data_IF_717165278048
#
_entry.id   IF_717165278048
#
_cell.length_a   1.000
_cell.length_b   1.000
_cell.length_c   1.000
_cell.angle_alpha   90.00
_cell.angle_beta   90.00
_cell.angle_gamma   90.00
#
_symmetry.space_group_name_H-M   'P 1'
#
loop_
_entity.id
_entity.type
_entity.pdbx_description
1 polymer ?
#
# COMPACT_ATOMS: atom_id res chain seq x y z
N UNK A 1 -22.54 -14.32 2.33
CA UNK A 1 -22.29 -13.26 2.27
C UNK A 1 -22.14 -12.68 3.28
N UNK A 2 -20.75 -11.44 3.04
CA UNK A 2 -20.56 -10.87 4.47
C UNK A 2 -21.24 -9.86 3.80
N UNK A 3 -21.68 -9.25 5.03
CA UNK A 3 -22.20 -7.93 5.54
C UNK A 3 -21.22 -6.81 5.70
N UNK A 4 -21.39 -5.91 4.93
CA UNK A 4 -20.70 -4.88 4.61
C UNK A 4 -21.02 -4.24 6.53
N UNK A 5 -19.95 -3.65 7.57
CA UNK A 5 -20.57 -2.64 8.40
C UNK A 5 -21.25 -1.60 8.13
N UNK A 6 -21.89 -1.20 8.54
CA UNK A 6 -23.14 0.13 8.63
C UNK A 6 -21.89 1.71 8.66
N UNK A 7 -20.90 1.37 8.90
CA UNK A 7 -20.36 2.80 9.14
C UNK A 7 -19.44 2.70 7.45
N UNK A 8 -19.49 1.81 6.63
CA UNK A 8 -18.81 1.58 5.44
C UNK A 8 -20.06 1.19 4.27
N UNK A 9 -21.47 0.91 4.30
CA UNK A 9 -22.64 0.24 3.29
C UNK A 9 -22.80 1.94 2.93
N UNK A 10 -22.93 2.90 3.47
CA UNK A 10 -23.24 4.38 2.67
C UNK A 10 -21.77 4.65 1.86
N UNK A 11 -20.46 4.10 1.56
CA UNK A 11 -19.39 4.41 1.37
C UNK A 11 -19.30 3.96 -0.33
N UNK A 12 -19.02 5.03 -1.12
CA UNK A 12 -18.41 4.82 -2.00
C UNK A 12 -17.72 3.43 -2.85
N UNK A 13 -17.70 2.88 -3.58
CA UNK A 13 -16.59 1.69 -4.01
C UNK A 13 -14.94 1.99 -4.33
N UNK A 14 -15.07 3.54 -4.10
CA UNK A 14 -13.63 4.27 -4.20
C UNK A 14 -13.11 4.17 -2.77
N UNK A 15 -13.94 4.71 -1.73
CA UNK A 15 -14.07 4.45 -0.55
C UNK A 15 -13.72 3.10 0.39
N UNK A 16 -14.49 2.15 -0.16
CA UNK A 16 -13.96 0.97 0.26
C UNK A 16 -12.92 0.48 -0.06
N UNK A 17 -12.41 0.68 -1.37
CA UNK A 17 -11.18 0.33 -2.05
C UNK A 17 -9.66 0.62 -1.06
N UNK A 18 -10.26 2.36 -1.16
CA UNK A 18 -9.10 2.95 -0.17
C UNK A 18 -8.77 2.40 1.50
N UNK A 19 -9.88 1.97 2.23
CA UNK A 19 -10.23 1.83 3.30
C UNK A 19 -9.36 0.38 3.63
N UNK A 20 -9.60 -0.78 2.43
CA UNK A 20 -9.12 -2.11 2.64
C UNK A 20 -7.34 -1.57 2.41
N UNK A 21 -7.10 -1.39 1.19
CA UNK A 21 -5.69 -0.75 0.89
C UNK A 21 -5.31 -0.46 2.32
N UNK A 22 -5.59 0.51 2.92
CA UNK A 22 -5.31 1.50 3.86
C UNK A 22 -4.94 0.48 4.92
N UNK A 23 -5.88 -0.63 4.98
CA UNK A 23 -5.82 -1.96 6.66
C UNK A 23 -4.34 -2.86 6.21
N UNK A 24 -4.56 -3.45 5.30
CA UNK A 24 -3.62 -4.18 4.38
C UNK A 24 -2.14 -2.99 4.69
N UNK A 25 -2.06 -2.66 3.79
CA UNK A 25 -0.71 -1.80 3.97
C UNK A 25 -0.27 -1.59 5.50
N UNK A 26 -1.04 -1.07 6.88
CA UNK A 26 -0.77 -1.19 7.89
C UNK A 26 -0.12 -2.57 8.02
N UNK A 27 -0.92 -3.57 8.31
CA UNK A 27 -0.74 -4.97 8.87
C UNK A 27 0.61 -5.42 8.06
N UNK A 28 0.76 -5.16 7.00
CA UNK A 28 2.13 -5.54 6.52
C UNK A 28 2.76 -4.73 6.53
N UNK A 29 3.23 -3.28 6.98
CA UNK A 29 4.21 -2.83 7.86
C UNK A 29 4.41 -3.49 9.31
N UNK A 30 2.94 -3.00 9.88
CA UNK A 30 3.00 -4.37 11.26
C UNK A 30 4.04 -5.58 11.21
N UNK A 31 3.86 -6.51 10.15
CA UNK A 31 4.20 -7.41 10.11
C UNK A 31 5.83 -7.32 9.76
N UNK A 32 6.28 -6.70 8.90
CA UNK A 32 7.52 -6.77 8.31
C UNK A 32 8.25 -6.17 9.60
N UNK A 33 7.92 -5.20 10.77
CA UNK A 33 8.66 -4.60 11.94
C UNK A 33 8.34 -6.00 12.81
N UNK A 34 7.59 -6.58 13.07
CA UNK A 34 7.46 -7.66 14.01
C UNK A 34 6.20 -7.30 14.85
N UNK A 35 5.75 -6.45 15.02
CA UNK A 35 5.13 -6.11 15.73
C UNK A 35 2.88 -6.75 16.18
N UNK A 36 2.99 -7.03 17.08
CA UNK A 36 1.40 -7.24 17.16
C UNK A 36 0.72 -5.83 17.15
N UNK A 37 -0.59 -6.30 16.64
CA UNK A 37 -1.91 -5.37 17.10
C UNK A 37 -1.71 -5.02 18.71
N UNK A 38 -1.19 -5.59 19.59
CA UNK A 38 -1.07 -5.25 21.43
C UNK A 38 0.06 -4.48 21.08
N UNK A 39 0.87 -4.65 20.58
CA UNK A 39 2.01 -3.58 20.83
C UNK A 39 1.88 -1.90 19.94
N UNK A 40 1.11 -2.00 18.72
CA UNK A 40 0.20 -0.89 18.66
C UNK A 40 -0.28 -0.26 19.49
N UNK A 41 -1.75 -0.81 20.17
CA UNK A 41 -1.95 -0.36 21.27
C UNK A 41 -1.41 0.02 22.22
N UNK A 42 0.15 -0.31 22.97
CA UNK A 42 0.37 0.07 24.01
C UNK A 42 1.15 1.07 23.46
N UNK A 43 1.87 1.52 22.42
CA UNK A 43 2.26 2.40 21.87
C UNK A 43 1.31 3.99 21.48
N UNK A 44 0.16 3.43 21.27
CA UNK A 44 -0.96 4.61 20.42
C UNK A 44 -2.19 5.44 21.47
N UNK A 45 -2.05 4.16 22.17
CA UNK A 45 -3.67 3.68 23.56
C UNK A 45 -4.60 3.46 22.42
N UNK A 46 -4.62 2.95 21.20
CA UNK A 46 -6.01 2.48 20.54
C UNK A 46 -6.11 1.10 20.51
N UNK A 47 -7.63 0.63 20.49
CA UNK A 47 -8.09 -0.97 21.19
C UNK A 47 -7.39 -1.32 20.05
N UNK A 48 -7.44 -2.80 20.59
CA UNK A 48 -6.24 -4.34 19.60
C UNK A 48 -7.81 -4.16 18.53
N UNK A 49 -9.26 -4.05 19.07
CA UNK A 49 -10.06 -4.31 18.35
C UNK A 49 -10.55 -3.13 17.08
N UNK A 50 -10.35 -2.31 17.68
CA UNK A 50 -10.54 -0.97 16.67
C UNK A 50 -9.32 -1.38 15.27
N UNK A 51 -7.52 -1.41 15.96
CA UNK A 51 -6.84 -1.41 15.02
C UNK A 51 -7.25 -2.90 14.11
N UNK A 52 -7.48 -4.30 14.16
CA UNK A 52 -7.73 -5.46 13.88
C UNK A 52 -9.40 -4.95 12.75
N UNK A 53 -10.34 -4.05 12.95
CA UNK A 53 -11.20 -3.62 11.95
C UNK A 53 -10.47 -2.90 11.04
N UNK A 54 -10.20 -1.48 11.44
CA UNK A 54 -8.89 -1.16 10.40
C UNK A 54 -7.92 -2.24 9.32
N UNK A 55 -7.10 -2.50 9.70
CA UNK A 55 -6.59 -4.23 9.29
C UNK A 55 -7.89 -4.73 7.72
N UNK A 56 -8.74 -4.89 8.82
CA UNK A 56 -9.79 -5.74 7.76
C UNK A 56 -10.30 -5.22 7.09
N UNK A 57 -10.30 -3.88 6.97
CA UNK A 57 -10.89 -2.88 6.04
C UNK A 57 -12.49 -2.43 6.22
N UNK A 58 -12.74 -2.91 7.24
CA UNK A 58 -14.20 -3.01 8.36
C UNK A 58 -14.35 -1.04 9.18
N UNK A 59 -13.33 -0.24 8.53
CA UNK A 59 -13.68 1.02 9.11
C UNK A 59 -12.60 1.75 8.46
N UNK A 60 -12.84 3.51 8.44
CA UNK A 60 -11.47 3.84 7.48
C UNK A 60 -10.81 4.90 9.02
N UNK A 61 -9.64 4.91 9.42
CA UNK A 61 -9.33 5.82 10.58
C UNK A 61 -9.14 6.83 9.82
N UNK A 62 -9.26 7.95 10.79
CA UNK A 62 -9.19 9.71 10.85
C UNK A 62 -8.08 9.49 10.24
N UNK A 63 -7.43 11.10 9.88
CA UNK A 63 -6.07 11.41 9.31
C UNK A 63 -4.95 11.27 10.40
N UNK A 64 -5.90 11.71 11.82
CA UNK A 64 -4.83 11.99 13.13
C UNK A 64 -5.00 10.28 13.55
N UNK A 65 -5.53 9.82 13.47
CA UNK A 65 -5.40 8.08 13.78
C UNK A 65 -4.23 7.62 12.97
N UNK A 66 -4.39 7.89 11.54
CA UNK A 66 -3.29 7.45 10.62
C UNK A 66 -2.05 7.55 11.30
N UNK A 67 -1.87 9.27 11.67
CA UNK A 67 -0.54 9.42 12.00
C UNK A 67 -0.25 8.45 13.52
N UNK A 68 -0.99 8.82 14.11
CA UNK A 68 -0.39 7.71 15.43
C UNK A 68 0.41 6.60 15.06
N UNK A 69 -0.90 5.83 14.13
CA UNK A 69 -0.04 4.11 13.49
C UNK A 69 1.27 4.90 12.98
N UNK A 70 1.69 5.79 11.71
CA UNK A 70 2.72 6.03 11.40
C UNK A 70 3.25 5.87 12.50
N UNK A 71 3.74 6.92 13.52
CA UNK A 71 4.24 7.00 14.74
C UNK A 71 5.01 5.64 15.06
N UNK A 72 3.79 4.72 15.64
CA UNK A 72 4.12 3.47 16.15
C UNK A 72 4.67 2.80 15.30
N UNK A 73 4.89 3.08 13.94
CA UNK A 73 5.66 2.27 13.22
C UNK A 73 6.91 2.61 12.36
N UNK A 74 7.16 3.46 13.32
CA UNK A 74 8.42 4.18 12.89
C UNK A 74 8.94 4.88 11.59
N UNK A 75 6.85 5.36 10.80
CA UNK A 75 7.02 5.66 9.38
C UNK A 75 6.12 7.18 9.21
N UNK A 76 6.45 7.67 7.87
CA UNK A 76 5.83 8.56 7.85
C UNK A 76 4.16 8.42 7.30
N UNK A 77 3.61 9.44 7.29
CA UNK A 77 2.35 9.05 7.16
C UNK A 77 2.34 9.10 5.38
N UNK A 78 2.77 9.68 4.88
CA UNK A 78 3.15 9.48 3.23
C UNK A 78 3.27 7.72 2.74
N UNK A 79 4.09 7.07 3.61
CA UNK A 79 4.17 5.39 3.14
C UNK A 79 3.33 5.16 3.35
N UNK A 80 2.06 5.42 3.77
CA UNK A 80 1.04 4.40 3.46
C UNK A 80 -0.14 4.68 1.90
N UNK A 81 0.24 5.67 1.43
CA UNK A 81 -0.03 6.08 0.46
C UNK A 81 0.50 6.14 -0.53
N UNK A 82 1.71 5.36 -0.31
CA UNK A 82 2.99 5.54 -1.43
C UNK A 82 2.52 4.49 -3.23
N UNK A 83 1.87 3.58 -2.70
CA UNK A 83 1.14 2.42 -3.45
C UNK A 83 0.10 2.77 -4.60
N UNK A 84 -0.92 3.54 -4.02
CA UNK A 84 -1.88 5.08 -4.81
C UNK A 84 -1.75 5.65 -5.85
N UNK A 85 -0.42 7.04 -5.24
CA UNK A 85 0.27 7.79 -5.53
C UNK A 85 1.16 7.06 -6.91
N UNK A 86 1.54 5.95 -6.87
CA UNK A 86 2.06 5.57 -7.72
C UNK A 86 1.49 5.04 -9.06
N UNK A 87 0.27 4.35 -8.57
CA UNK A 87 -0.69 3.91 -9.21
C UNK A 87 -1.09 5.18 -10.18
N UNK A 88 -1.92 6.16 -9.28
CA UNK A 88 -2.62 7.42 -9.98
C UNK A 88 -1.54 7.78 -11.12
N UNK A 89 -0.32 8.14 -10.66
CA UNK A 89 0.50 8.59 -11.52
C UNK A 89 0.77 7.83 -13.28
N UNK A 90 0.72 6.42 -12.65
CA UNK A 90 0.99 5.58 -13.79
C UNK A 90 -0.68 5.76 -14.81
N UNK A 91 -1.59 5.94 -13.87
CA UNK A 91 -2.39 6.04 -14.85
C UNK A 91 -2.82 7.09 -15.76
N UNK A 92 -2.29 8.00 -15.22
CA UNK A 92 -2.21 9.27 -15.73
C UNK A 92 -1.39 9.66 -17.31
N UNK A 93 -0.67 8.65 -17.11
CA UNK A 93 0.20 8.12 -18.34
C UNK A 93 -0.51 7.43 -19.25
N UNK A 94 -1.89 7.09 -18.92
CA UNK A 94 -2.55 6.31 -20.55
C UNK A 94 -2.29 4.87 -20.41
N UNK A 95 -1.27 4.06 -19.33
CA UNK A 95 -1.22 2.84 -19.27
C UNK A 95 -2.40 1.76 -19.50
N UNK A 96 -2.31 0.73 -19.69
CA UNK A 96 -3.19 -0.22 -19.75
C UNK A 96 -3.16 -0.89 -18.09
N UNK A 97 -3.76 -1.40 -17.86
CA UNK A 97 -3.97 -2.09 -16.22
C UNK A 97 -2.77 -3.61 -16.06
N UNK A 98 -2.98 -4.03 -17.23
CA UNK A 98 -1.37 -5.00 -17.37
C UNK A 98 0.00 -4.38 -17.24
N UNK A 99 -0.36 -3.09 -17.58
CA UNK A 99 1.33 -2.61 -17.61
C UNK A 99 1.47 -2.35 -16.04
N UNK A 100 0.42 -1.41 -15.31
CA UNK A 100 0.17 -1.07 -14.23
C UNK A 100 0.57 -1.46 -13.45
N UNK A 101 0.09 -3.31 -13.50
CA UNK A 101 0.38 -4.19 -12.38
C UNK A 101 1.99 -4.60 -12.17
N UNK A 102 2.48 -4.72 -13.57
CA UNK A 102 3.63 -5.40 -14.10
C UNK A 102 4.75 -4.07 -13.69
N UNK A 103 4.67 -3.25 -13.95
CA UNK A 103 5.55 -2.06 -13.32
C UNK A 103 5.76 -1.57 -11.80
N UNK A 104 4.25 -2.01 -11.18
CA UNK A 104 4.26 -2.28 -9.67
C UNK A 104 4.79 -3.03 -8.74
N UNK A 105 5.23 -4.17 -9.94
CA UNK A 105 5.67 -5.54 -9.47
C UNK A 105 7.48 -4.98 -9.25
N UNK A 106 7.12 -4.84 -10.22
CA UNK A 106 9.02 -4.32 -10.75
C UNK A 106 9.84 -2.98 -9.43
N UNK A 107 8.01 -2.40 -9.93
CA UNK A 107 9.00 -0.98 -8.25
C UNK A 107 9.12 -1.78 -7.18
N UNK A 108 8.52 -2.69 -6.78
CA UNK A 108 8.22 -3.53 -5.81
C UNK A 108 9.62 -4.14 -5.30
N UNK A 109 10.46 -5.20 -6.11
CA UNK A 109 11.52 -5.78 -6.36
C UNK A 109 12.18 -5.01 -6.02
N UNK A 110 12.12 -3.62 -7.31
CA UNK A 110 13.36 -2.80 -7.44
C UNK A 110 14.14 -2.02 -6.05
N UNK A 111 13.29 -2.32 -5.31
CA UNK A 111 13.49 -1.55 -3.77
C UNK A 111 15.19 -2.09 -3.13
N UNK A 112 14.67 -3.11 -3.04
CA UNK A 112 15.78 -4.16 -2.59
C UNK A 112 17.07 -4.37 -3.73
N UNK A 113 17.04 -3.87 -4.94
CA UNK A 113 18.38 -4.03 -6.12
C UNK A 113 19.59 -2.43 -5.70
N UNK A 114 20.51 -2.81 -5.93
CA UNK A 114 21.69 -2.07 -6.27
C UNK A 114 21.54 -1.33 -6.98
N UNK A 115 22.22 -0.16 -7.09
CA UNK A 115 22.38 1.05 -8.43
C UNK A 115 22.57 -0.15 -9.91
N UNK A 116 23.91 -0.70 -9.41
CA UNK A 116 24.28 -1.31 -10.51
C UNK A 116 23.32 -2.37 -11.08
N UNK A 117 22.59 -3.05 -10.46
CA UNK A 117 21.52 -4.09 -10.77
C UNK A 117 20.44 -3.26 -11.42
N UNK A 118 20.05 -1.95 -10.97
CA UNK A 118 19.09 -0.89 -11.62
C UNK A 118 19.70 -1.01 -12.56
N UNK A 119 20.80 -0.43 -13.33
CA UNK A 119 21.19 -0.08 -14.80
C UNK A 119 21.32 -1.47 -15.36
N UNK A 120 21.81 -2.50 -15.38
CA UNK A 120 21.93 -3.84 -15.46
C UNK A 120 19.99 -4.31 -16.27
N UNK A 121 19.13 -4.36 -15.44
CA UNK A 121 18.05 -4.39 -15.16
C UNK A 121 17.03 -3.72 -16.71
N UNK A 122 17.78 -2.14 -16.70
CA UNK A 122 16.70 -1.26 -17.42
C UNK A 122 17.60 -1.31 -18.93
N UNK A 123 18.98 -1.52 -19.03
CA UNK A 123 19.54 -1.83 -19.82
C UNK A 123 18.93 -3.06 -20.98
N UNK A 124 18.59 -4.29 -20.12
CA UNK A 124 17.88 -5.42 -20.46
C UNK A 124 16.39 -5.00 -21.29
N UNK A 125 15.61 -4.37 -20.26
CA UNK A 125 14.74 -3.87 -20.98
C UNK A 125 14.50 -3.01 -22.47
N UNK A 126 15.60 -2.10 -22.15
CA UNK A 126 15.87 -1.42 -23.45
C UNK A 126 16.19 -2.58 -24.56
N UNK A 127 17.03 -3.57 -24.34
CA UNK A 127 17.31 -4.40 -25.48
C UNK A 127 16.17 -5.12 -25.94
N UNK A 128 15.54 -5.56 -24.87
CA UNK A 128 14.18 -6.40 -25.33
C UNK A 128 13.08 -5.72 -26.37
N UNK A 129 13.03 -4.60 -25.76
CA UNK A 129 12.36 -2.90 -26.53
C UNK A 129 12.25 -3.21 -28.00
N UNK A 130 13.97 -3.25 -28.41
CA UNK A 130 14.40 -3.10 -29.59
C UNK A 130 14.25 -4.09 -30.11
N UNK A 131 14.40 -5.06 -29.76
CA UNK A 131 14.20 -6.72 -30.62
C UNK A 131 12.70 -6.60 -30.95
N UNK A 132 11.62 -6.24 -30.41
CA UNK A 132 10.14 -6.05 -30.70
C UNK A 132 9.87 -5.08 -31.58
N UNK A 133 10.71 -4.03 -31.51
CA UNK A 133 10.55 -3.11 -32.67
C UNK A 133 10.65 -3.01 -34.15
N UNK A 134 11.73 -4.14 -33.89
CA UNK A 134 12.49 -4.51 -35.21
C UNK A 134 11.97 -5.21 -36.20
#
# INVERSE_FOLDING_TARGET
MQTLPADLENESPEALSIAMNIGNTIRGYRLQKGMSQGDIEKRTGLLRCYLSRVENGHTVPSLETLQKIARALDLQLAEFFAEEIVSKEMSSLHLKEDEIRFLTQVQRYSSHLGESDRRLLLAMVKKFAQTALS
#
